data_IF_273908005406
#
_entry.id   IF_273908005406
#
_cell.length_a   1.000
_cell.length_b   1.000
_cell.length_c   1.000
_cell.angle_alpha   90.00
_cell.angle_beta   90.00
_cell.angle_gamma   90.00
#
_symmetry.space_group_name_H-M   'P 1'
#
loop_
_entity.id
_entity.type
_entity.pdbx_description
1 polymer ?
#
# COMPACT_ATOMS: atom_id res chain seq x y z
N UNK A 1 -30.56 15.63 47.43
CA UNK A 1 -29.74 16.31 46.16
C UNK A 1 -30.01 17.25 45.20
N UNK A 2 -29.51 18.38 45.27
CA UNK A 2 -29.86 19.01 44.38
C UNK A 2 -28.84 19.12 43.00
N UNK A 3 -29.38 18.52 41.80
CA UNK A 3 -28.74 18.72 40.78
C UNK A 3 -27.63 19.97 40.77
N UNK A 4 -26.94 19.65 40.17
CA UNK A 4 -25.65 20.63 39.98
C UNK A 4 -26.41 21.55 38.47
N UNK A 5 -26.45 22.83 38.49
CA UNK A 5 -27.27 23.91 37.52
C UNK A 5 -26.37 23.44 36.11
N UNK A 6 -27.78 23.36 35.11
CA UNK A 6 -27.44 22.95 33.95
C UNK A 6 -26.46 23.97 33.31
N UNK A 7 -24.72 23.88 33.25
CA UNK A 7 -23.93 24.51 32.41
C UNK A 7 -24.02 24.13 30.84
N UNK A 8 -24.03 25.44 29.91
CA UNK A 8 -24.16 25.24 28.25
C UNK A 8 -22.88 25.00 27.84
N UNK A 9 -21.78 25.17 28.67
CA UNK A 9 -20.22 25.31 28.91
C UNK A 9 -19.66 24.01 28.12
N UNK A 10 -20.40 22.76 29.49
CA UNK A 10 -19.80 21.22 29.67
C UNK A 10 -20.19 20.79 28.26
N UNK A 11 -21.42 20.93 27.41
CA UNK A 11 -21.72 20.65 26.73
C UNK A 11 -20.75 20.79 25.03
N UNK A 12 -20.49 21.91 25.36
CA UNK A 12 -19.42 22.60 24.17
C UNK A 12 -18.06 21.95 24.45
N UNK A 13 -17.23 21.74 25.79
CA UNK A 13 -16.50 21.64 25.96
C UNK A 13 -16.06 20.17 25.58
N UNK A 14 -17.26 18.95 25.83
CA UNK A 14 -17.31 17.82 25.05
C UNK A 14 -17.56 17.92 23.84
N UNK A 15 -18.31 18.51 23.12
CA UNK A 15 -18.33 18.63 21.66
C UNK A 15 -17.31 19.32 20.81
N UNK A 16 -16.36 20.22 20.93
CA UNK A 16 -14.91 20.58 21.43
C UNK A 16 -14.22 19.12 20.85
N UNK A 17 -13.90 18.20 21.92
CA UNK A 17 -12.63 17.32 22.34
C UNK A 17 -12.94 16.72 21.26
N UNK A 18 -14.50 16.07 20.82
CA UNK A 18 -14.72 14.94 20.20
C UNK A 18 -14.40 15.05 18.96
N UNK A 19 -15.03 16.81 18.53
CA UNK A 19 -14.59 17.04 17.00
C UNK A 19 -13.09 17.11 16.95
N UNK A 20 -12.05 17.10 18.10
CA UNK A 20 -10.74 17.01 17.97
C UNK A 20 -10.09 15.74 17.71
N UNK A 21 -10.73 14.91 18.37
CA UNK A 21 -10.96 13.73 18.18
C UNK A 21 -10.77 13.04 16.68
N UNK A 22 -11.98 13.24 16.25
CA UNK A 22 -12.48 12.73 14.92
C UNK A 22 -11.83 13.10 13.90
N UNK A 23 -11.30 14.85 13.69
CA UNK A 23 -10.65 15.26 12.94
C UNK A 23 -9.22 14.24 12.72
N UNK A 24 -8.70 13.99 14.26
CA UNK A 24 -7.09 13.18 14.12
C UNK A 24 -7.36 12.02 13.62
N UNK A 25 -8.48 11.30 13.73
CA UNK A 25 -8.80 9.89 13.15
C UNK A 25 -9.15 10.06 11.79
N UNK A 26 -9.59 11.09 11.64
CA UNK A 26 -9.97 10.94 10.21
C UNK A 26 -8.63 11.02 8.97
N UNK A 27 -7.95 11.97 9.67
CA UNK A 27 -6.38 12.55 9.33
C UNK A 27 -5.61 10.93 9.20
N UNK A 28 -5.29 10.39 10.19
CA UNK A 28 -4.94 9.05 10.59
C UNK A 28 -5.35 8.21 9.44
N UNK A 29 -6.94 7.93 9.35
CA UNK A 29 -7.34 6.99 8.62
C UNK A 29 -7.24 7.40 6.55
N UNK A 30 -6.91 8.88 6.94
CA UNK A 30 -6.91 9.35 5.46
C UNK A 30 -5.21 9.07 5.06
N UNK A 31 -4.56 9.35 6.19
CA UNK A 31 -3.32 8.94 5.39
C UNK A 31 -2.68 7.60 4.96
N UNK A 32 -3.43 6.69 5.85
CA UNK A 32 -3.31 5.19 5.72
C UNK A 32 -3.87 4.84 4.53
N UNK A 33 -5.09 5.39 4.12
CA UNK A 33 -5.50 4.54 3.04
C UNK A 33 -5.03 4.84 1.88
N UNK A 34 -3.94 6.31 1.45
CA UNK A 34 -3.30 6.38 0.65
C UNK A 34 -2.06 5.56 0.53
N UNK A 35 -1.27 5.19 1.76
CA UNK A 35 -0.49 4.63 1.83
C UNK A 35 -0.82 3.03 1.18
N UNK A 36 -2.28 2.40 1.33
CA UNK A 36 -2.75 1.21 0.78
C UNK A 36 -3.31 1.31 -0.89
N UNK A 37 -4.08 2.53 -0.98
CA UNK A 37 -4.50 2.99 -2.35
C UNK A 37 -2.49 2.86 -3.48
N UNK A 38 -1.82 3.47 -2.65
CA UNK A 38 -0.37 3.44 -3.64
C UNK A 38 0.32 1.91 -3.64
N UNK A 39 0.20 1.66 -2.29
CA UNK A 39 0.42 -0.27 -2.59
C UNK A 39 -0.37 -0.60 -3.48
N UNK A 40 -1.47 -0.94 -3.22
CA UNK A 40 -2.31 -1.45 -4.51
C UNK A 40 -1.74 -0.95 -5.97
N UNK A 41 -2.13 -0.09 -5.98
CA UNK A 41 -2.00 0.08 -7.81
C UNK A 41 -0.21 -0.57 -7.89
N UNK A 42 1.14 -0.85 -6.88
CA UNK A 42 1.80 -0.47 -7.67
C UNK A 42 2.15 -2.88 -7.49
N UNK A 43 1.11 -2.97 -6.64
CA UNK A 43 0.90 -4.08 -6.41
C UNK A 43 -0.01 -5.05 -7.95
N UNK A 44 -1.07 -4.49 -8.27
CA UNK A 44 -1.44 -4.61 -9.57
C UNK A 44 -0.66 -4.80 -10.43
N UNK A 45 -0.03 -3.89 -10.73
CA UNK A 45 1.13 -3.59 -11.79
C UNK A 45 2.32 -4.62 -11.94
N UNK A 46 2.79 -4.94 -10.54
CA UNK A 46 3.73 -5.77 -10.78
C UNK A 46 2.68 -7.60 -11.05
N UNK A 47 1.66 -7.41 -10.15
CA UNK A 47 0.96 -8.73 -10.62
C UNK A 47 0.32 -9.11 -12.57
N UNK A 48 0.22 -7.88 -12.66
CA UNK A 48 -0.30 -7.86 -14.55
C UNK A 48 1.16 -8.06 -14.79
N UNK A 49 2.22 -7.72 -14.68
CA UNK A 49 3.56 -8.30 -15.12
C UNK A 49 3.92 -9.49 -14.99
N UNK A 50 3.58 -10.26 -13.87
CA UNK A 50 3.85 -11.49 -13.42
C UNK A 50 3.25 -12.41 -14.11
N UNK A 51 1.90 -12.20 -14.00
CA UNK A 51 0.66 -12.76 -14.81
C UNK A 51 1.11 -13.09 -16.48
N UNK A 52 1.03 -11.97 -17.33
CA UNK A 52 1.83 -11.94 -18.41
C UNK A 52 2.94 -12.43 -18.75
N UNK A 53 4.08 -12.55 -17.80
CA UNK A 53 5.33 -13.43 -17.82
C UNK A 53 5.14 -14.79 -18.14
N UNK A 54 3.69 -15.13 -17.02
CA UNK A 54 3.80 -16.78 -16.66
C UNK A 54 2.48 -17.27 -18.10
N UNK A 55 1.95 -16.16 -18.47
CA UNK A 55 1.32 -16.32 -19.62
C UNK A 55 2.09 -16.30 -21.05
N UNK A 56 3.34 -16.03 -21.11
CA UNK A 56 4.01 -16.12 -22.38
C UNK A 56 3.47 -15.11 -23.56
N UNK A 57 3.64 -13.96 -22.43
CA UNK A 57 2.33 -12.66 -23.53
C UNK A 57 3.23 -12.22 -24.45
N UNK A 58 3.16 -11.90 -25.38
CA UNK A 58 4.25 -11.49 -26.98
C UNK A 58 4.64 -10.06 -26.17
N UNK A 59 5.94 -9.97 -26.04
CA UNK A 59 6.67 -8.93 -25.78
C UNK A 59 6.27 -7.74 -26.59
N UNK A 60 6.38 -8.05 -27.96
CA UNK A 60 5.86 -7.06 -28.75
C UNK A 60 4.53 -6.17 -28.78
N UNK A 61 3.81 -6.98 -28.16
CA UNK A 61 1.88 -6.24 -27.91
C UNK A 61 2.16 -5.03 -26.84
N UNK A 62 1.76 -3.80 -27.56
CA UNK A 62 1.90 -2.64 -26.59
C UNK A 62 1.03 -2.49 -25.22
N UNK A 63 0.36 -3.14 -25.11
CA UNK A 63 0.14 -3.74 -23.68
C UNK A 63 0.80 -4.16 -22.76
N UNK A 64 1.65 -5.34 -23.21
CA UNK A 64 2.76 -5.90 -22.61
C UNK A 64 3.84 -5.02 -22.37
N UNK A 65 3.67 -4.11 -23.41
CA UNK A 65 5.23 -3.72 -23.12
C UNK A 65 5.36 -2.24 -22.02
N UNK A 66 4.24 -1.82 -22.04
CA UNK A 66 3.74 -0.69 -21.09
C UNK A 66 4.07 -1.06 -19.63
N UNK A 67 3.43 -2.48 -19.18
CA UNK A 67 3.44 -2.66 -18.23
C UNK A 67 4.60 -3.43 -17.92
N UNK A 68 5.63 -3.91 -18.54
CA UNK A 68 7.05 -4.66 -18.27
C UNK A 68 7.81 -3.46 -18.44
N UNK A 69 7.57 -2.01 -19.16
CA UNK A 69 7.90 -1.19 -18.98
C UNK A 69 8.20 -0.01 -17.79
N UNK A 70 6.77 -0.05 -17.31
CA UNK A 70 6.32 0.77 -15.92
C UNK A 70 6.67 0.19 -14.89
N UNK A 71 6.91 -1.69 -14.90
CA UNK A 71 7.28 -2.33 -13.63
C UNK A 71 8.81 -2.57 -13.78
N UNK A 72 9.19 -2.33 -14.31
CA UNK A 72 11.12 -2.55 -14.69
C UNK A 72 11.60 -1.81 -13.43
N UNK A 73 11.13 -0.27 -13.33
CA UNK A 73 11.94 -0.04 -12.36
C UNK A 73 11.65 -0.43 -10.50
N UNK A 74 10.87 -0.90 -10.61
CA UNK A 74 10.29 -1.68 -9.15
C UNK A 74 10.93 -2.96 -9.00
N UNK A 75 10.96 -3.88 -9.92
CA UNK A 75 11.39 -5.25 -10.24
C UNK A 75 13.05 -5.30 -10.03
N UNK A 76 13.76 -3.68 -10.49
CA UNK A 76 15.23 -3.84 -10.71
C UNK A 76 16.06 -3.70 -9.29
N UNK A 77 15.70 -3.52 -8.58
CA UNK A 77 16.33 -3.82 -6.67
C UNK A 77 16.14 -5.49 -6.75
N UNK A 78 15.30 -6.18 -7.02
CA UNK A 78 15.26 -7.84 -6.93
C UNK A 78 16.16 -8.26 -8.13
N UNK A 79 16.58 -7.74 -9.25
CA UNK A 79 16.87 -8.16 -10.47
C UNK A 79 18.46 -9.35 -9.74
N UNK A 80 18.54 -10.74 -10.35
CA UNK A 80 19.30 -11.79 -9.81
C UNK A 80 19.29 -11.88 -8.51
N UNK A 81 17.98 -11.67 -8.04
CA UNK A 81 18.10 -12.55 -6.76
C UNK A 81 18.08 -13.97 -6.49
N UNK A 82 17.21 -14.44 -7.50
CA UNK A 82 17.19 -15.73 -7.76
C UNK A 82 17.55 -16.01 -8.96
N UNK A 83 18.29 -17.11 -9.47
CA UNK A 83 18.97 -17.77 -11.21
C UNK A 83 17.83 -17.66 -11.57
N UNK A 84 17.03 -17.32 -12.36
CA UNK A 84 15.65 -18.07 -13.18
C UNK A 84 15.69 -19.03 -14.37
N UNK A 85 15.13 -20.13 -13.59
CA UNK A 85 15.25 -21.03 -14.66
C UNK A 85 14.70 -20.31 -16.74
N UNK A 86 15.54 -19.99 -17.08
CA UNK A 86 14.98 -20.09 -18.53
C UNK A 86 15.12 -21.30 -19.20
N UNK A 87 13.53 -21.41 -19.47
CA UNK A 87 13.07 -22.46 -19.59
C UNK A 87 12.29 -22.32 -21.14
N UNK A 88 11.98 -20.98 -21.39
CA UNK A 88 12.07 -20.49 -22.44
C UNK A 88 12.28 -18.60 -22.25
N UNK A 89 12.70 -18.18 -23.63
CA UNK A 89 13.05 -16.96 -23.16
C UNK A 89 12.30 -15.76 -23.22
N UNK A 90 10.56 -16.21 -23.89
CA UNK A 90 9.51 -15.97 -23.72
C UNK A 90 8.27 -15.95 -22.40
N UNK A 91 8.95 -17.04 -21.85
CA UNK A 91 8.40 -17.89 -20.46
C UNK A 91 8.90 -17.68 -19.83
N UNK A 92 9.39 -16.94 -18.98
CA UNK A 92 10.45 -16.86 -18.02
C UNK A 92 9.13 -16.65 -16.90
N UNK A 93 9.89 -17.96 -15.78
CA UNK A 93 8.88 -17.71 -14.45
C UNK A 93 9.83 -16.45 -13.81
N UNK A 94 9.24 -15.42 -13.37
CA UNK A 94 9.91 -13.85 -12.76
C UNK A 94 9.54 -14.35 -11.40
N UNK A 95 10.17 -15.16 -11.00
CA UNK A 95 10.69 -14.97 -9.18
C UNK A 95 10.56 -14.08 -8.81
N UNK A 96 11.50 -13.23 -8.95
CA UNK A 96 11.95 -11.77 -8.67
C UNK A 96 10.89 -10.75 -8.70
N UNK A 97 10.12 -11.02 -9.59
CA UNK A 97 8.85 -9.94 -9.75
C UNK A 97 7.67 -10.32 -8.80
N UNK A 98 7.94 -11.84 -8.42
CA UNK A 98 7.11 -12.09 -7.20
C UNK A 98 7.59 -12.18 -5.55
N UNK A 99 8.81 -12.11 -5.76
CA UNK A 99 9.73 -11.37 -4.70
C UNK A 99 9.08 -9.68 -4.27
N UNK A 100 9.33 -8.76 -5.70
CA UNK A 100 8.81 -7.68 -5.88
C UNK A 100 7.61 -7.56 -4.78
N UNK A 101 6.30 -8.15 -5.17
CA UNK A 101 4.48 -8.37 -4.78
C UNK A 101 5.32 -8.31 -3.14
N UNK A 102 5.75 -9.25 -3.08
CA UNK A 102 5.58 -10.33 -1.66
C UNK A 102 6.21 -8.76 -0.46
N UNK A 103 7.62 -8.36 -1.24
CA UNK A 103 8.31 -7.38 0.17
C UNK A 103 7.34 -6.22 0.00
N UNK A 104 7.24 -5.36 -1.63
CA UNK A 104 6.07 -4.71 -1.27
C UNK A 104 4.76 -4.11 -0.28
N UNK A 105 3.92 -5.46 -0.37
CA UNK A 105 3.05 -5.16 0.34
C UNK A 105 3.47 -5.73 1.80
N UNK A 106 4.81 -6.16 2.14
CA UNK A 106 5.18 -6.22 3.72
C UNK A 106 5.15 -4.56 3.97
N UNK A 107 6.20 -4.34 3.40
CA UNK A 107 6.47 -2.65 3.52
C UNK A 107 5.67 -1.85 3.43
N UNK A 108 4.14 -1.81 2.69
CA UNK A 108 3.56 -1.07 2.69
C UNK A 108 2.86 -1.41 4.07
N UNK A 109 2.30 -2.61 4.70
CA UNK A 109 1.93 -3.29 5.86
C UNK A 109 2.77 -2.20 6.78
N UNK A 110 4.15 -2.42 7.31
CA UNK A 110 4.87 -2.02 7.86
C UNK A 110 4.81 -0.34 8.52
N UNK A 111 4.93 0.19 6.72
CA UNK A 111 4.53 1.82 7.29
C UNK A 111 3.60 2.18 7.63
N UNK A 112 1.95 1.37 7.25
CA UNK A 112 1.02 1.91 7.40
C UNK A 112 0.34 1.73 9.55
N UNK A 113 1.30 0.50 9.68
CA UNK A 113 1.60 0.01 10.74
C UNK A 113 2.25 0.99 12.05
N UNK A 114 3.32 1.19 10.98
CA UNK A 114 4.19 2.52 11.92
C UNK A 114 3.44 3.98 11.72
N UNK A 115 2.70 4.31 10.86
CA UNK A 115 1.95 5.76 10.78
C UNK A 115 0.60 5.19 12.20
N UNK A 116 0.31 4.35 12.08
CA UNK A 116 -0.71 3.77 13.29
C UNK A 116 -0.14 4.04 14.36
N UNK A 117 0.74 3.64 14.99
CA UNK A 117 1.55 3.78 16.32
C UNK A 117 2.02 4.69 16.66
N UNK A 118 2.48 5.71 15.81
CA UNK A 118 3.32 7.35 16.24
C UNK A 118 2.03 7.99 16.28
N UNK A 119 0.94 7.96 15.74
CA UNK A 119 -0.29 8.61 15.83
C UNK A 119 -1.05 8.59 17.03
N UNK A 120 -1.57 7.21 17.36
CA UNK A 120 -2.25 6.44 18.46
C UNK A 120 -1.70 6.74 19.81
N UNK A 121 -0.17 6.27 19.79
CA UNK A 121 0.93 6.83 21.12
C UNK A 121 0.72 8.57 21.21
N UNK A 122 -0.18 9.11 20.96
CA UNK A 122 0.23 10.90 21.20
C UNK A 122 -1.22 10.76 21.90
N UNK A 123 -1.50 10.44 23.05
CA UNK A 123 -2.69 10.93 23.55
C UNK A 123 -2.82 12.88 23.70
#
# INVERSE_FOLDING_TARGET
MTQPPYRPEDDRSGQERRSAIAQRNAALARTISIIYYLAGALEILLLLRFILRIAGANPDNAFARVIYGLSNIFVAPFANLFQTPVLDPDQAFDINALIALVVYALLAWLVARLVWIIWSDNP
#
